data_IF_640217123868
#
_entry.id   IF_640217123868
#
_cell.length_a   1.000
_cell.length_b   1.000
_cell.length_c   1.000
_cell.angle_alpha   90.00
_cell.angle_beta   90.00
_cell.angle_gamma   90.00
#
_symmetry.space_group_name_H-M   'P 1'
#
loop_
_entity.id
_entity.type
_entity.pdbx_description
1 polymer ?
#
# COMPACT_ATOMS: atom_id res chain seq x y z
N UNK A 1 0.43 17.02 -9.99
CA UNK A 1 1.84 15.86 -9.37
C UNK A 1 2.39 16.05 -10.94
N UNK A 2 3.86 16.03 -10.71
CA UNK A 2 4.57 16.11 -11.76
C UNK A 2 4.53 14.11 -11.41
N UNK A 3 4.86 13.62 -12.56
CA UNK A 3 5.45 11.80 -12.62
C UNK A 3 6.44 11.53 -11.53
N UNK A 4 7.07 12.51 -11.44
CA UNK A 4 8.16 12.11 -10.37
C UNK A 4 7.96 12.06 -8.52
N UNK A 5 6.54 12.54 -8.42
CA UNK A 5 6.15 12.91 -7.17
C UNK A 5 5.20 11.89 -7.07
N UNK A 6 4.40 11.08 -7.45
CA UNK A 6 3.87 10.01 -7.06
C UNK A 6 4.20 9.27 -6.19
N UNK A 7 3.05 8.34 -5.60
CA UNK A 7 3.50 7.38 -4.49
C UNK A 7 4.67 6.03 -5.13
N UNK A 8 4.08 5.79 -6.05
CA UNK A 8 5.13 4.36 -7.04
C UNK A 8 6.54 5.27 -7.58
N UNK A 9 6.74 6.18 -7.81
CA UNK A 9 7.98 7.06 -8.07
C UNK A 9 8.68 6.91 -6.88
N UNK A 10 8.22 7.68 -5.59
CA UNK A 10 9.16 7.64 -4.00
C UNK A 10 9.10 6.05 -4.07
N UNK A 11 8.19 5.23 -3.75
CA UNK A 11 8.14 3.79 -3.38
C UNK A 11 9.83 3.07 -4.24
N UNK A 12 10.09 3.23 -5.53
CA UNK A 12 10.70 3.03 -6.20
C UNK A 12 12.16 3.79 -6.05
N UNK A 13 12.17 5.05 -5.90
CA UNK A 13 13.68 5.50 -5.80
C UNK A 13 14.32 4.83 -4.74
N UNK A 14 13.51 4.91 -3.44
CA UNK A 14 13.63 4.52 -1.81
C UNK A 14 14.36 2.84 -1.98
N UNK A 15 12.85 2.27 -3.01
CA UNK A 15 13.87 0.74 -3.05
C UNK A 15 14.96 0.70 -4.01
N UNK A 16 15.50 1.43 -4.85
CA UNK A 16 16.50 1.38 -5.85
C UNK A 16 17.89 1.94 -4.79
N UNK A 17 17.77 2.71 -4.19
CA UNK A 17 18.42 3.32 -3.19
C UNK A 17 18.95 2.33 -2.13
N UNK A 18 17.85 1.76 -1.36
CA UNK A 18 18.23 0.49 -0.61
C UNK A 18 18.77 -0.54 -0.95
N UNK A 19 18.37 -1.08 -2.52
CA UNK A 19 19.02 -2.08 -3.17
C UNK A 19 20.20 -2.20 -3.69
N UNK A 20 20.80 -0.67 -4.34
CA UNK A 20 22.23 -0.45 -4.76
C UNK A 20 21.95 -1.08 -6.14
N UNK A 21 20.54 -0.73 -7.07
CA UNK A 21 20.29 -1.37 -7.94
C UNK A 21 19.41 -1.01 -8.89
N UNK A 22 19.00 -0.88 -9.92
CA UNK A 22 17.63 -0.66 -10.81
C UNK A 22 16.64 -1.33 -10.39
N UNK A 23 15.85 -0.34 -10.58
CA UNK A 23 14.43 -0.39 -10.20
C UNK A 23 13.36 -0.14 -11.60
N UNK A 24 13.16 -1.07 -12.12
CA UNK A 24 11.49 -0.85 -12.93
C UNK A 24 10.23 -0.60 -12.09
N UNK A 25 9.61 0.62 -12.37
CA UNK A 25 8.33 0.53 -12.27
C UNK A 25 7.26 0.40 -12.80
N UNK A 26 6.23 -0.17 -12.93
CA UNK A 26 4.94 -0.46 -14.20
C UNK A 26 4.42 0.55 -12.97
N UNK A 27 3.53 1.43 -13.11
CA UNK A 27 2.24 1.64 -12.26
C UNK A 27 0.89 1.47 -13.51
N UNK A 28 -0.15 1.26 -12.72
CA UNK A 28 -1.58 0.71 -13.45
C UNK A 28 -2.56 1.36 -12.38
N UNK A 29 -1.98 2.36 -11.63
CA UNK A 29 -2.70 3.04 -10.61
C UNK A 29 -3.74 3.65 -11.88
N UNK A 30 -4.96 3.65 -11.01
CA UNK A 30 -6.29 4.76 -11.79
C UNK A 30 -6.56 5.61 -10.85
N UNK A 31 -6.89 6.84 -10.55
CA UNK A 31 -7.84 8.06 -10.25
C UNK A 31 -9.20 7.40 -9.58
N UNK A 32 -9.85 7.14 -8.92
CA UNK A 32 -10.83 7.07 -8.60
C UNK A 32 -11.21 5.75 -8.54
N UNK A 33 -10.14 4.59 -9.23
CA UNK A 33 -10.33 3.16 -8.56
C UNK A 33 -10.65 2.98 -7.54
N UNK A 34 -11.71 1.73 -7.61
CA UNK A 34 -12.10 1.04 -6.53
C UNK A 34 -11.51 -0.63 -6.98
N UNK A 35 -11.72 -1.06 -5.12
CA UNK A 35 -11.20 -2.79 -5.11
C UNK A 35 -11.26 -3.42 -6.63
N UNK A 36 -12.67 -3.24 -7.07
CA UNK A 36 -13.04 -4.17 -7.99
C UNK A 36 -12.31 -3.96 -9.72
N UNK A 37 -11.71 -2.67 -9.51
CA UNK A 37 -10.61 -2.44 -10.85
C UNK A 37 -9.55 -2.98 -10.65
N UNK A 38 -8.75 -4.01 -9.86
CA UNK A 38 -7.88 -4.23 -10.02
C UNK A 38 -7.35 -5.47 -10.81
N UNK A 39 -8.37 -6.24 -10.59
CA UNK A 39 -8.25 -7.25 -11.91
C UNK A 39 -8.13 -6.82 -12.79
N UNK A 40 -8.50 -5.87 -13.48
CA UNK A 40 -8.82 -5.13 -14.93
C UNK A 40 -7.46 -4.25 -15.02
N UNK A 41 -6.82 -4.03 -13.90
CA UNK A 41 -5.61 -3.28 -13.55
C UNK A 41 -4.72 -4.32 -13.63
N UNK A 42 -4.43 -5.33 -13.27
CA UNK A 42 -3.02 -6.54 -12.91
C UNK A 42 -3.63 -6.98 -14.19
N UNK A 43 -4.04 -7.43 -15.02
CA UNK A 43 -4.51 -7.38 -16.47
C UNK A 43 -3.37 -6.65 -17.77
N UNK A 44 -3.35 -5.84 -17.12
CA UNK A 44 -2.79 -4.52 -18.12
C UNK A 44 -1.34 -4.39 -17.78
N UNK A 45 -0.56 -5.35 -16.75
CA UNK A 45 1.10 -5.56 -16.42
C UNK A 45 1.22 -6.45 -17.91
N UNK A 46 1.95 -6.22 -18.51
CA UNK A 46 2.86 -7.26 -18.77
C UNK A 46 3.52 -7.98 -17.73
N UNK A 47 3.20 -9.65 -18.66
CA UNK A 47 3.78 -10.85 -17.70
C UNK A 47 5.19 -10.76 -18.03
N UNK A 48 6.16 -9.87 -17.85
CA UNK A 48 7.51 -9.74 -16.82
C UNK A 48 7.05 -9.75 -15.76
N UNK A 49 6.73 -10.97 -15.26
CA UNK A 49 6.46 -11.44 -13.80
C UNK A 49 7.28 -10.24 -12.67
N UNK A 50 6.55 -9.43 -12.06
CA UNK A 50 7.06 -8.30 -11.54
C UNK A 50 7.43 -9.25 -9.81
N UNK A 51 8.98 -8.43 -9.53
CA UNK A 51 9.22 -9.00 -8.14
C UNK A 51 8.02 -9.21 -7.17
N UNK A 52 7.70 -7.60 -7.35
CA UNK A 52 6.88 -7.48 -6.10
C UNK A 52 5.47 -6.06 -6.46
N UNK A 53 4.30 -6.67 -6.17
CA UNK A 53 3.41 -5.49 -6.29
C UNK A 53 2.88 -4.92 -4.94
N UNK A 54 2.80 -3.76 -5.21
CA UNK A 54 2.63 -2.81 -3.75
C UNK A 54 0.67 -2.35 -4.51
N UNK A 55 -0.17 -2.16 -3.41
CA UNK A 55 -1.37 -2.23 -3.89
C UNK A 55 -1.51 -1.05 -2.61
N UNK A 56 -2.36 0.09 -2.66
CA UNK A 56 -2.87 0.60 -2.18
C UNK A 56 -4.49 0.81 -2.53
N UNK A 57 -5.42 0.09 -1.60
CA UNK A 57 -6.74 0.40 -2.02
C UNK A 57 -7.52 0.47 -1.06
N UNK A 58 -8.75 1.25 -1.10
CA UNK A 58 -10.53 1.27 0.04
C UNK A 58 -10.70 2.86 -0.06
N UNK A 59 -10.19 3.64 -0.33
CA UNK A 59 -11.05 4.36 0.19
C UNK A 59 -11.88 4.88 -0.58
N UNK A 60 -11.77 5.18 -2.02
CA UNK A 60 -12.67 5.05 -3.29
C UNK A 60 -14.06 4.15 -2.75
N UNK A 61 -13.57 2.86 -2.07
CA UNK A 61 -14.66 2.09 -1.53
C UNK A 61 -16.16 2.52 -0.72
N UNK A 62 -15.17 3.00 0.01
CA UNK A 62 -15.96 3.73 1.67
C UNK A 62 -16.88 5.10 0.81
N UNK A 63 -16.21 6.01 0.29
CA UNK A 63 -16.94 7.26 -0.55
C UNK A 63 -17.76 6.52 -1.20
N UNK A 64 -17.81 5.75 -2.07
CA UNK A 64 -18.78 5.11 -2.74
C UNK A 64 -19.96 4.05 -2.29
N UNK A 65 -19.57 4.02 -1.17
CA UNK A 65 -20.58 3.13 -0.21
C UNK A 65 -20.14 1.24 -0.63
N UNK A 66 -19.35 1.04 -1.38
CA UNK A 66 -19.40 -0.07 -1.81
C UNK A 66 -19.47 -1.21 -0.43
N UNK A 67 -20.27 -2.77 -0.60
CA UNK A 67 -20.16 -3.56 0.32
C UNK A 67 -18.86 -4.28 1.10
N UNK A 68 -18.50 -4.21 2.02
CA UNK A 68 -17.00 -4.39 2.87
C UNK A 68 -16.95 -6.07 2.18
N UNK A 69 -17.57 -6.65 1.99
CA UNK A 69 -17.76 -7.98 1.66
C UNK A 69 -17.41 -8.19 0.34
N UNK A 70 -17.75 -7.03 -0.85
CA UNK A 70 -17.00 -6.97 -2.34
C UNK A 70 -15.27 -6.65 -2.41
N UNK A 71 -15.65 -5.30 -1.50
CA UNK A 71 -14.29 -5.07 -1.50
C UNK A 71 -13.01 -6.18 -1.48
N UNK A 72 -13.05 -6.94 -0.15
CA UNK A 72 -12.46 -7.92 0.35
C UNK A 72 -12.24 -9.01 -0.48
N UNK A 73 -13.05 -9.15 -0.79
CA UNK A 73 -13.27 -10.45 -1.91
C UNK A 73 -12.53 -10.17 -3.04
N UNK A 74 -12.79 -9.19 -3.71
CA UNK A 74 -12.26 -8.26 -5.15
C UNK A 74 -10.48 -8.38 -4.79
N UNK A 75 -10.05 -8.10 -3.03
CA UNK A 75 -8.39 -7.49 -3.00
C UNK A 75 -8.23 -9.33 -3.03
N UNK A 76 -8.77 -9.94 -2.30
CA UNK A 76 -8.24 -11.19 -1.92
C UNK A 76 -7.71 -11.75 -3.43
N UNK A 77 -9.23 -11.50 -4.29
CA UNK A 77 -8.65 -12.44 -5.67
C UNK A 77 -7.69 -12.20 -6.13
N UNK A 78 -6.83 -10.68 -6.26
CA UNK A 78 -6.45 -10.33 -6.99
C UNK A 78 -4.92 -10.39 -6.55
N UNK A 79 -4.70 -10.43 -5.13
CA UNK A 79 -3.84 -11.08 -4.32
C UNK A 79 -3.39 -12.29 -4.56
N UNK A 80 -4.27 -13.43 -5.09
CA UNK A 80 -3.90 -14.76 -4.91
C UNK A 80 -3.91 -14.90 -6.02
N UNK A 81 -4.19 -14.36 -7.11
CA UNK A 81 -3.71 -14.26 -8.80
C UNK A 81 -2.19 -13.70 -8.79
N UNK A 82 -1.42 -12.93 -8.19
CA UNK A 82 -0.38 -12.01 -8.40
C UNK A 82 0.33 -13.06 -7.65
N UNK A 83 -0.25 -13.72 -6.07
CA UNK A 83 0.64 -15.07 -5.66
C UNK A 83 1.00 -16.20 -6.25
N UNK A 84 -0.02 -16.26 -6.89
CA UNK A 84 0.04 -17.66 -7.79
C UNK A 84 0.92 -17.30 -9.35
N UNK A 85 0.64 -16.38 -9.51
CA UNK A 85 2.08 -16.23 -10.92
C UNK A 85 3.45 -15.73 -10.13
N UNK A 86 3.48 -15.93 -8.87
CA UNK A 86 4.73 -15.84 -7.87
C UNK A 86 5.40 -14.52 -7.67
N UNK A 87 4.44 -13.76 -7.64
CA UNK A 87 4.50 -11.87 -7.34
C UNK A 87 4.13 -11.80 -5.80
N UNK A 88 5.46 -11.29 -5.24
CA UNK A 88 5.11 -10.89 -3.83
C UNK A 88 4.40 -10.00 -4.08
N UNK A 89 3.23 -9.71 -2.88
CA UNK A 89 2.11 -8.98 -2.97
C UNK A 89 2.01 -7.88 -1.43
N UNK A 90 2.42 -6.90 -1.36
CA UNK A 90 2.42 -5.44 -0.07
C UNK A 90 1.38 -5.03 -0.29
N UNK A 91 0.41 -5.20 0.71
CA UNK A 91 -0.81 -4.56 0.63
C UNK A 91 -0.99 -3.00 2.01
N UNK A 92 -0.92 -1.71 0.79
CA UNK A 92 -1.17 -0.73 1.86
C UNK A 92 -3.06 -0.68 2.19
N UNK A 93 -3.50 -1.29 3.65
CA UNK A 93 -4.71 -1.25 3.99
C UNK A 93 -5.73 0.57 3.82
N UNK A 94 -6.91 -0.17 3.50
CA UNK A 94 -7.51 1.62 3.84
C UNK A 94 -7.68 2.69 4.47
N UNK A 95 -7.00 3.75 3.88
CA UNK A 95 -6.45 4.66 5.26
C UNK A 95 -7.87 5.43 6.11
N UNK A 96 -7.31 6.25 7.46
CA UNK A 96 -8.41 6.29 8.27
C UNK A 96 -8.47 7.20 7.54
N UNK A 97 -9.93 7.54 6.91
CA UNK A 97 -10.98 8.98 6.05
C UNK A 97 -11.74 9.54 7.43
N UNK A 98 -11.76 9.29 8.87
CA UNK A 98 -11.30 10.19 10.04
C UNK A 98 -10.60 11.51 9.83
N UNK A 99 -9.33 10.95 9.20
CA UNK A 99 -8.60 12.05 9.42
C UNK A 99 -8.22 12.98 8.31
N UNK A 100 -9.31 13.11 7.24
CA UNK A 100 -9.76 13.94 6.14
C UNK A 100 -10.39 15.01 6.83
N UNK A 101 -9.64 16.59 6.56
CA UNK A 101 -10.25 17.47 7.14
C UNK A 101 -11.43 18.26 6.44
N UNK A 102 -11.79 17.72 5.22
CA UNK A 102 -13.19 18.45 4.78
C UNK A 102 -14.30 17.70 5.24
N UNK A 103 -14.30 16.57 6.20
CA UNK A 103 -15.60 15.55 6.61
C UNK A 103 -15.86 16.02 8.13
N UNK A 104 -16.82 16.66 8.48
CA UNK A 104 -17.44 17.38 9.86
C UNK A 104 -18.01 16.21 10.47
N UNK A 105 -17.85 16.38 11.46
CA UNK A 105 -18.92 15.23 12.42
C UNK A 105 -19.95 15.47 12.11
N UNK A 106 -21.08 14.15 12.43
CA UNK A 106 -20.80 13.48 13.09
C UNK A 106 -19.78 12.40 11.50
N UNK A 107 -19.84 12.72 10.46
CA UNK A 107 -19.74 12.31 9.44
C UNK A 107 -18.42 11.52 9.60
N UNK A 108 -17.71 12.11 10.20
CA UNK A 108 -16.25 11.89 10.40
C UNK A 108 -15.82 10.46 11.50
N UNK A 109 -16.75 10.36 12.37
CA UNK A 109 -16.73 9.43 13.45
C UNK A 109 -16.91 8.05 11.89
N UNK A 110 -18.03 8.60 11.50
CA UNK A 110 -18.86 7.47 10.78
C UNK A 110 -17.59 7.09 9.69
N UNK A 111 -17.43 7.83 8.81
CA UNK A 111 -16.11 7.57 8.07
C UNK A 111 -14.92 6.84 8.60
N UNK A 112 -14.18 6.94 9.86
CA UNK A 112 -13.47 6.83 10.76
C UNK A 112 -13.58 5.13 11.08
N UNK A 113 -15.15 5.02 11.35
CA UNK A 113 -15.21 3.29 12.00
C UNK A 113 -15.38 2.81 10.84
N UNK A 114 -15.72 2.88 9.71
CA UNK A 114 -16.24 2.53 8.08
C UNK A 114 -14.66 1.88 7.83
N UNK A 115 -13.83 2.97 7.77
CA UNK A 115 -12.52 2.86 6.74
C UNK A 115 -11.36 1.95 7.92
N UNK A 116 -11.71 1.96 9.39
CA UNK A 116 -11.05 0.96 9.81
C UNK A 116 -11.63 -0.74 9.86
N UNK A 117 -13.40 -0.29 9.90
CA UNK A 117 -13.10 -2.04 9.50
C UNK A 117 -12.86 -2.44 8.23
N UNK A 118 -13.16 -1.94 7.41
CA UNK A 118 -12.34 -2.15 5.90
C UNK A 118 -11.10 -2.78 5.87
N UNK A 119 -10.23 -1.85 6.60
CA UNK A 119 -9.01 -1.74 6.68
C UNK A 119 -8.58 -3.17 7.41
N UNK A 120 -9.24 -3.75 8.69
CA UNK A 120 -9.17 -4.89 9.65
C UNK A 120 -9.56 -6.20 8.85
N UNK A 121 -10.36 -6.18 7.50
CA UNK A 121 -10.91 -6.79 6.79
C UNK A 121 -10.23 -7.01 5.76
N UNK A 122 -9.63 -6.37 5.24
CA UNK A 122 -8.73 -6.29 4.22
C UNK A 122 -7.17 -7.10 4.51
N UNK A 123 -6.63 -7.16 5.64
CA UNK A 123 -5.47 -7.30 6.37
C UNK A 123 -5.84 -8.85 6.98
N UNK A 124 -6.91 -9.01 7.14
CA UNK A 124 -7.26 -10.60 7.31
C UNK A 124 -7.16 -11.30 5.63
N UNK A 125 -7.51 -11.28 5.09
CA UNK A 125 -8.16 -11.39 3.41
C UNK A 125 -6.45 -11.67 2.66
N UNK A 126 -5.47 -10.43 3.07
CA UNK A 126 -4.10 -10.43 2.55
C UNK A 126 -3.74 -11.23 2.97
N UNK A 127 -3.63 -11.13 3.92
CA UNK A 127 -2.68 -12.23 4.74
C UNK A 127 -2.90 -13.51 4.38
N UNK A 128 -3.95 -14.14 4.70
CA UNK A 128 -4.82 -14.96 4.09
C UNK A 128 -4.26 -15.92 2.69
N UNK A 129 -4.17 -14.64 1.92
CA UNK A 129 -4.09 -15.07 0.73
C UNK A 129 -2.81 -15.04 0.35
N UNK A 130 -1.90 -15.37 1.46
CA UNK A 130 -0.21 -14.93 1.41
C UNK A 130 0.21 -13.84 0.91
N UNK A 131 -0.37 -12.42 1.38
CA UNK A 131 0.31 -11.37 1.31
C UNK A 131 0.76 -10.85 2.65
N UNK A 132 1.89 -9.65 2.50
CA UNK A 132 1.80 -8.37 3.30
C UNK A 132 0.56 -7.38 3.89
N UNK A 133 0.60 -6.80 4.76
CA UNK A 133 0.14 -5.83 4.74
C UNK A 133 0.79 -5.02 5.57
N UNK A 134 0.75 -3.85 4.77
CA UNK A 134 0.92 -2.33 5.57
C UNK A 134 -0.35 -1.75 6.25
N UNK A 135 -0.47 -0.88 7.48
CA UNK A 135 -1.38 -0.09 8.16
C UNK A 135 -0.99 1.54 7.38
N UNK A 136 -1.64 1.47 6.55
CA UNK A 136 -1.41 3.29 5.98
C UNK A 136 -2.40 4.25 6.77
N UNK A 137 -3.04 3.69 7.59
CA UNK A 137 -4.41 4.17 8.36
C UNK A 137 -3.50 5.50 8.96
N UNK A 138 -2.49 5.40 9.21
CA UNK A 138 -2.30 6.73 10.31
C UNK A 138 -0.94 6.80 9.33
N UNK A 139 -0.06 7.38 8.11
CA UNK A 139 1.38 7.95 7.79
C UNK A 139 1.34 8.60 8.17
N UNK A 140 0.79 9.37 9.38
CA UNK A 140 0.80 11.24 9.87
C UNK A 140 1.42 10.66 11.24
N UNK A 141 0.75 10.10 12.09
CA UNK A 141 1.08 9.03 13.32
C UNK A 141 0.35 10.33 14.33
N UNK A 142 0.88 10.69 15.36
CA UNK A 142 0.83 11.78 16.57
C UNK A 142 1.69 13.32 15.64
N UNK A 143 3.29 12.60 15.65
CA UNK A 143 3.92 13.15 14.74
C UNK A 143 3.81 13.91 13.98
N UNK A 144 2.57 13.81 12.61
CA UNK A 144 2.37 14.64 11.52
C UNK A 144 1.18 15.50 12.02
N UNK A 145 0.42 15.12 13.30
CA UNK A 145 -0.62 15.64 13.41
C UNK A 145 -0.77 17.37 13.48
N UNK A 146 0.53 17.85 13.70
CA UNK A 146 1.27 19.15 13.75
C UNK A 146 1.10 19.43 12.41
N UNK A 147 1.56 18.42 11.66
CA UNK A 147 2.02 19.21 10.29
C UNK A 147 1.02 18.62 8.85
N UNK A 148 -0.40 17.94 9.25
CA UNK A 148 -0.98 17.33 8.90
C UNK A 148 -1.73 18.20 7.41
N UNK A 149 -1.67 19.38 7.85
CA UNK A 149 -2.25 20.63 6.45
C UNK A 149 -1.32 20.36 4.90
N UNK A 150 0.05 20.00 5.35
CA UNK A 150 1.26 20.00 4.45
C UNK A 150 1.41 18.22 4.06
N UNK A 151 0.52 17.59 4.02
CA UNK A 151 0.54 16.13 3.68
C UNK A 151 -0.96 15.87 2.72
N UNK A 152 -2.12 16.56 2.67
CA UNK A 152 -2.72 16.49 1.92
C UNK A 152 -2.44 17.64 0.96
N UNK A 153 -3.22 17.34 -0.63
CA UNK A 153 -2.74 18.12 -1.68
C UNK A 153 -3.72 19.63 -1.21
N UNK A 154 -3.90 20.64 -2.06
CA UNK A 154 -4.99 21.65 -2.37
C UNK A 154 -6.58 21.48 -1.82
N UNK A 155 -7.13 19.88 -2.56
CA UNK A 155 -8.58 19.41 -2.47
C UNK A 155 -8.41 18.86 -1.05
N UNK A 156 -7.38 19.08 -0.39
CA UNK A 156 -7.71 18.34 1.10
C UNK A 156 -8.07 16.75 1.50
N UNK A 157 -7.86 15.95 0.66
CA UNK A 157 -8.22 14.89 0.20
C UNK A 157 -7.23 13.73 -0.38
N UNK A 158 -6.61 14.10 -1.30
CA UNK A 158 -4.90 13.45 -1.99
C UNK A 158 -4.36 13.47 -1.13
N UNK A 159 -3.22 13.22 -0.80
CA UNK A 159 -1.69 13.21 -0.62
C UNK A 159 -1.24 14.36 -1.45
N UNK A 160 -0.36 15.42 -0.34
CA UNK A 160 0.56 15.93 -1.03
C UNK A 160 1.79 14.98 -1.63
N UNK A 161 2.91 15.59 -2.31
CA UNK A 161 4.17 15.00 -2.53
C UNK A 161 4.52 14.47 -1.20
N UNK A 162 4.68 15.79 -0.68
CA UNK A 162 5.01 14.87 0.92
C UNK A 162 4.51 13.83 1.58
N UNK A 163 3.58 13.73 1.36
CA UNK A 163 2.20 12.57 1.74
C UNK A 163 2.59 11.55 1.22
N UNK A 164 2.78 11.81 -0.13
CA UNK A 164 3.33 10.08 -0.72
C UNK A 164 4.23 9.65 -0.77
N UNK A 165 5.43 10.85 -0.43
CA UNK A 165 6.84 10.12 0.12
C UNK A 165 6.46 9.39 1.63
N UNK A 166 6.09 10.24 1.74
CA UNK A 166 5.55 9.12 4.31
C UNK A 166 4.92 7.96 3.43
N UNK A 167 3.93 8.19 2.53
CA UNK A 167 3.31 7.09 2.54
C UNK A 167 4.17 5.86 1.61
N UNK A 168 5.43 6.25 0.47
CA UNK A 168 6.00 4.97 0.40
C UNK A 168 7.26 5.13 1.34
N UNK A 169 7.58 5.58 2.39
CA UNK A 169 8.80 5.86 3.32
C UNK A 169 7.88 4.71 4.36
N UNK A 170 6.48 4.40 4.65
CA UNK A 170 5.47 3.67 5.44
C UNK A 170 5.85 1.60 4.66
N UNK A 171 5.52 2.32 3.80
CA UNK A 171 5.90 0.96 3.08
C UNK A 171 6.89 -0.04 2.19
N UNK A 172 7.73 1.16 2.13
CA UNK A 172 9.47 0.77 1.44
C UNK A 172 10.16 -0.49 2.22
N UNK A 173 10.08 -0.44 3.81
CA UNK A 173 11.10 -1.68 4.07
C UNK A 173 9.83 -2.95 4.04
N UNK A 174 8.59 -2.92 3.77
CA UNK A 174 7.98 -4.12 3.91
C UNK A 174 7.97 -4.94 2.06
N UNK A 175 8.16 -3.68 1.45
CA UNK A 175 8.63 -3.96 -0.12
C UNK A 175 9.92 -4.23 -0.23
N UNK A 176 10.95 -3.74 0.69
CA UNK A 176 11.93 -4.62 0.64
C UNK A 176 12.70 -5.64 1.24
N UNK A 177 11.88 -5.85 1.67
CA UNK A 177 11.72 -7.34 2.79
C UNK A 177 11.05 -8.14 1.49
N UNK A 178 10.00 -8.24 0.68
CA UNK A 178 9.14 -8.57 -0.12
C UNK A 178 10.40 -9.47 -1.24
N UNK A 179 11.69 -8.19 -1.40
CA UNK A 179 12.52 -8.62 -2.68
C UNK A 179 13.70 -8.84 -2.30
N UNK A 180 14.01 -9.61 -0.80
CA UNK A 180 14.95 -10.18 -0.18
C UNK A 180 16.00 -8.85 0.32
N UNK A 181 15.75 -7.54 0.35
CA UNK A 181 16.17 -6.17 0.51
C UNK A 181 16.59 -6.41 1.98
N UNK A 182 17.76 -6.12 2.19
CA UNK A 182 17.81 -6.02 4.29
C UNK A 182 17.82 -4.29 4.53
N UNK A 183 16.99 -4.19 5.33
CA UNK A 183 16.90 -2.62 5.75
C UNK A 183 17.64 -2.56 6.98
N UNK A 184 18.51 -2.03 7.32
CA UNK A 184 19.74 -1.25 8.33
C UNK A 184 18.46 -1.13 9.55
N UNK A 185 18.87 -1.89 10.72
CA UNK A 185 17.70 -1.84 11.67
C UNK A 185 16.58 -2.42 11.59
N UNK A 186 16.31 -3.33 10.68
CA UNK A 186 15.84 -4.62 11.13
C UNK A 186 16.40 -5.39 12.25
N UNK A 187 16.10 -5.41 13.65
CA UNK A 187 16.40 -5.67 14.43
C UNK A 187 15.74 -6.61 14.48
N UNK A 188 16.45 -8.36 14.20
CA UNK A 188 15.56 -9.51 14.40
C UNK A 188 15.08 -10.32 15.40
N UNK A 189 14.65 -9.14 16.47
CA UNK A 189 14.60 -9.12 17.90
C UNK A 189 13.26 -8.99 18.25
N UNK A 190 12.42 -9.16 18.24
CA UNK A 190 10.89 -8.54 18.60
C UNK A 190 10.92 -7.87 19.81
N UNK A 191 10.38 -6.30 20.05
CA UNK A 191 9.94 -5.87 20.66
C UNK A 191 8.67 -5.58 21.38
N UNK A 192 8.69 -6.38 22.45
CA UNK A 192 7.38 -6.28 23.29
C UNK A 192 6.97 -5.30 23.54
N UNK A 193 7.78 -4.57 24.17
CA UNK A 193 7.40 -2.91 24.85
C UNK A 193 6.46 -2.03 23.93
N UNK A 194 6.56 -2.13 22.33
CA UNK A 194 6.47 -1.50 21.39
C UNK A 194 4.95 -2.37 20.98
N UNK A 195 4.68 -3.37 21.64
CA UNK A 195 3.37 -3.77 21.45
C UNK A 195 3.35 -4.92 19.73
N UNK A 196 4.82 -5.11 19.35
CA UNK A 196 4.74 -6.01 19.30
C UNK A 196 4.83 -7.72 19.15
N UNK A 197 4.52 -8.14 18.13
CA UNK A 197 4.01 -9.71 18.81
C UNK A 197 3.19 -10.55 18.08
N UNK A 198 3.62 -11.99 18.11
CA UNK A 198 3.09 -12.53 17.28
C UNK A 198 1.15 -13.05 18.44
N UNK A 199 0.16 -12.68 17.61
CA UNK A 199 -0.80 -12.15 18.09
C UNK A 199 -2.08 -13.22 17.03
N UNK A 200 -3.09 -13.61 17.26
CA UNK A 200 -4.19 -14.33 16.33
C UNK A 200 -4.54 -13.03 15.35
N UNK A 201 -4.83 -13.42 14.10
CA UNK A 201 -4.70 -12.86 12.70
C UNK A 201 -5.95 -11.34 12.80
N UNK A 202 -6.85 -11.99 13.45
CA UNK A 202 -7.97 -11.18 13.86
C UNK A 202 -7.75 -9.84 14.66
N UNK A 203 -6.96 -10.27 15.53
CA UNK A 203 -6.46 -9.01 16.80
C UNK A 203 -5.20 -8.42 16.17
N UNK A 204 -4.10 -8.95 15.71
CA UNK A 204 -3.23 -8.02 15.08
C UNK A 204 -3.94 -7.51 13.59
N UNK A 205 -5.02 -7.71 12.40
CA UNK A 205 -5.78 -7.18 12.17
C UNK A 205 -6.37 -5.99 12.80
N UNK A 206 -7.44 -6.14 13.64
CA UNK A 206 -7.70 -4.63 14.67
C UNK A 206 -6.43 -4.15 15.02
N UNK A 207 -5.52 -4.48 15.66
CA UNK A 207 -4.63 -3.88 16.36
C UNK A 207 -4.00 -2.36 14.89
N UNK A 208 -3.23 -3.67 14.08
CA UNK A 208 -3.07 -3.07 13.18
C UNK A 208 -4.11 -1.93 12.39
N UNK A 209 -5.35 -1.98 12.01
CA UNK A 209 -6.69 -1.19 11.81
C UNK A 209 -6.75 0.35 12.54
N UNK A 210 -6.05 0.16 13.88
CA UNK A 210 -6.22 1.03 14.92
C UNK A 210 -4.86 1.51 15.19
N UNK A 211 -3.62 1.02 14.69
CA UNK A 211 -2.46 1.53 15.02
C UNK A 211 -1.99 1.91 13.61
N UNK A 212 -0.91 2.84 13.62
CA UNK A 212 -0.26 3.69 12.39
C UNK A 212 0.91 3.30 12.78
N UNK A 213 1.48 2.57 11.12
CA UNK A 213 3.04 2.11 10.65
C UNK A 213 2.99 0.67 10.99
N UNK A 214 2.14 -0.23 10.89
CA UNK A 214 2.15 -0.86 11.78
C UNK A 214 2.20 -1.64 10.72
N UNK A 215 3.01 -2.95 10.42
CA UNK A 215 3.53 -4.47 9.20
C UNK A 215 2.12 -5.35 10.10
N UNK A 216 1.45 -6.29 9.29
CA UNK A 216 1.54 -7.90 9.53
C UNK A 216 1.62 -8.36 8.60
N UNK A 217 2.61 -9.54 9.16
CA UNK A 217 2.62 -10.44 7.93
C UNK A 217 2.63 -11.46 8.70
N UNK A 218 2.31 -12.68 8.05
CA UNK A 218 2.13 -14.44 8.34
C UNK A 218 3.40 -14.63 9.31
N UNK A 219 2.87 -15.21 10.42
CA UNK A 219 3.87 -16.25 11.44
C UNK A 219 4.73 -17.34 11.23
N UNK A 220 4.30 -17.88 9.91
CA UNK A 220 4.99 -18.45 8.91
C UNK A 220 6.40 -17.72 8.36
N UNK A 221 6.57 -16.90 8.38
CA UNK A 221 7.39 -16.12 7.26
C UNK A 221 8.94 -15.82 8.26
N UNK A 222 8.53 -15.96 9.34
CA UNK A 222 10.28 -15.79 9.94
C UNK A 222 10.13 -17.10 11.10
N UNK A 223 9.08 -18.26 11.49
CA UNK A 223 9.51 -18.80 12.65
C UNK A 223 9.72 -20.49 12.05
N UNK A 224 9.43 -20.76 10.32
CA UNK A 224 10.00 -21.41 9.59
C UNK A 224 8.76 -22.87 9.95
N UNK A 225 7.96 -22.69 10.87
CA UNK A 225 6.84 -23.14 11.03
C UNK A 225 5.58 -23.39 10.62
N UNK A 226 5.06 -24.19 10.20
CA UNK A 226 3.57 -23.68 9.38
C UNK A 226 2.60 -23.60 10.49
N UNK A 227 2.16 -22.56 10.94
CA UNK A 227 0.89 -22.20 11.75
C UNK A 227 -0.04 -22.80 10.95
N UNK A 228 -1.25 -23.37 11.29
CA UNK A 228 -2.44 -23.80 10.90
C UNK A 228 -3.25 -22.37 10.28
N UNK A 229 -2.66 -22.46 8.73
CA UNK A 229 -3.40 -21.71 7.85
C UNK A 229 -3.66 -20.02 8.65
N UNK A 230 -2.79 -19.16 8.54
CA UNK A 230 -3.26 -18.02 9.14
C UNK A 230 -3.48 -17.42 10.18
N UNK A 231 -3.82 -18.39 10.70
CA UNK A 231 -4.49 -17.98 12.17
C UNK A 231 -3.40 -17.31 13.54
N UNK A 232 -1.87 -17.01 12.98
CA UNK A 232 -1.12 -16.53 13.67
C UNK A 232 -0.53 -15.26 12.82
N UNK A 233 -0.54 -14.04 13.20
CA UNK A 233 0.31 -12.92 12.40
C UNK A 233 0.96 -12.25 13.43
N UNK A 234 2.26 -11.71 12.80
CA UNK A 234 3.15 -11.14 13.45
C UNK A 234 2.53 -9.48 13.11
N UNK A 235 2.74 -9.09 14.39
CA UNK A 235 2.40 -7.59 14.24
C UNK A 235 3.47 -6.16 14.57
N UNK A 236 4.35 -5.92 13.69
CA UNK A 236 5.92 -4.99 14.41
C UNK A 236 5.75 -3.58 13.77
N UNK A 237 6.03 -2.64 14.66
CA UNK A 237 6.40 -0.88 14.13
C UNK A 237 7.75 -0.68 13.28
N UNK A 238 7.47 -0.89 12.02
CA UNK A 238 9.25 -0.81 11.18
C UNK A 238 9.01 0.61 11.34
N UNK A 239 10.35 1.03 11.73
CA UNK A 239 11.06 1.96 11.76
C UNK A 239 11.26 2.69 10.17
N UNK A 240 10.84 4.10 9.81
CA UNK A 240 10.31 4.62 8.53
C UNK A 240 12.26 4.95 7.72
N UNK A 241 12.96 4.49 6.72
CA UNK A 241 14.11 5.35 6.03
C UNK A 241 13.30 6.65 5.75
N UNK A 242 14.37 7.42 5.71
CA UNK A 242 14.36 8.43 4.32
C UNK A 242 14.71 8.31 3.20
N UNK A 243 13.29 8.82 2.60
CA UNK A 243 12.97 9.07 0.70
C UNK A 243 13.54 10.17 0.60
N UNK A 244 14.71 10.19 -0.20
CA UNK A 244 15.01 11.54 -0.74
C UNK A 244 13.76 11.80 -2.06
N UNK A 245 14.00 13.38 -2.28
CA UNK A 245 13.13 14.06 -3.15
C UNK A 245 13.87 13.78 -4.34
N UNK A 246 12.83 12.86 -5.54
CA UNK A 246 13.05 12.42 -6.84
C UNK A 246 14.29 13.16 -7.76
N UNK A 247 14.53 14.07 -7.43
CA UNK A 247 15.47 15.36 -8.12
C UNK A 247 17.11 14.53 -8.26
N UNK A 248 17.55 13.52 -8.08
CA UNK A 248 18.78 13.28 -7.87
C UNK A 248 19.03 11.72 -8.72
N UNK A 249 17.91 10.96 -8.65
CA UNK A 249 17.84 10.01 -9.83
C UNK A 249 17.67 10.16 -10.85
N UNK A 250 18.19 9.87 -11.96
CA UNK A 250 17.75 9.92 -13.59
C UNK A 250 16.71 8.64 -13.79
N UNK A 251 15.54 9.60 -14.39
CA UNK A 251 14.55 8.68 -14.18
C UNK A 251 14.28 8.89 -15.95
N UNK A 252 14.86 7.47 -16.57
CA UNK A 252 14.38 7.56 -18.00
C UNK A 252 13.08 6.94 -18.13
N UNK A 253 11.97 7.89 -18.03
CA UNK A 253 10.72 7.45 -18.38
C UNK A 253 10.44 7.61 -19.74
N UNK A 254 10.04 6.02 -20.01
CA UNK A 254 9.80 5.61 -21.66
C UNK A 254 8.51 5.99 -21.64
N UNK A 255 7.60 6.88 -21.61
CA UNK A 255 6.43 7.50 -22.06
C UNK A 255 6.01 6.80 -23.89
N UNK A 256 5.47 5.40 -23.71
CA UNK A 256 5.04 5.13 -24.89
C UNK A 256 3.54 5.91 -25.61
N UNK A 257 4.28 6.46 -26.56
CA UNK A 257 3.55 7.29 -27.69
C UNK A 257 2.33 6.42 -27.94
N UNK A 258 0.97 6.75 -27.52
CA UNK A 258 0.14 6.35 -28.87
C UNK A 258 -0.42 7.27 -29.65
N UNK A 259 0.30 6.87 -30.81
CA UNK A 259 0.20 7.49 -32.11
C UNK A 259 -1.39 7.14 -32.54
N UNK A 260 -2.35 7.83 -32.13
CA UNK A 260 -3.37 7.51 -32.85
C UNK A 260 -3.08 7.40 -34.74
N UNK A 261 -3.24 7.11 -35.35
CA UNK A 261 -3.42 6.32 -36.72
C UNK A 261 -4.86 6.54 -37.50
N UNK A 262 -5.29 7.68 -37.25
CA UNK A 262 -6.66 7.90 -38.56
C UNK A 262 -6.08 7.74 -39.65
N UNK A 263 -6.91 6.88 -40.04
CA UNK A 263 -7.09 6.37 -41.84
C UNK A 263 -7.63 7.61 -42.20
N UNK A 264 -6.78 8.56 -43.02
CA UNK A 264 -7.43 9.07 -44.18
C UNK A 264 -8.51 8.01 -45.16
N UNK A 265 -10.19 9.09 -44.86
CA UNK A 265 -10.98 8.54 -45.45
C UNK A 265 -10.78 9.21 -46.79
N UNK A 266 -10.82 8.09 -48.14
CA UNK A 266 -10.96 8.58 -49.62
C UNK A 266 -12.22 9.40 -49.93
N UNK A 267 -12.29 10.54 -51.07
CA UNK A 267 -12.83 10.79 -51.68
C UNK A 267 -14.38 11.52 -51.33
N UNK A 268 -14.21 12.72 -51.61
CA UNK A 268 -15.64 13.04 -51.79
C UNK A 268 -15.68 14.86 -51.95
#
# INVERSE_FOLDING_TARGET
LVPAETFGAFLATGLADLAQRPVWLTSVAAVGARTSALEGQIARVSIDQPDVCAIIVGANDVTHRVRPSDSVRALRDAVTALQAAGTDVVVGTCPDLGTVRPIAPPLRQVARAWSRRLAAAQAIAVIEAGGRVVSLGTILGAEFAATQSDLFGPDRFHPSPAGYRACAAGMLPSVASAVGVAVDGDEQQYEPLRGEGVLSLPRAAALAADSTGTEVSSADLITGARSPRGRWALLRHRRRPVIPPVGEVETELVAAELIAEVPESPGG
#
